data_IF_398499765061
#
_entry.id   IF_398499765061
#
_cell.length_a   1.000
_cell.length_b   1.000
_cell.length_c   1.000
_cell.angle_alpha   90.00
_cell.angle_beta   90.00
_cell.angle_gamma   90.00
#
_symmetry.space_group_name_H-M   'P 1'
#
loop_
_entity.id
_entity.type
_entity.pdbx_description
1 polymer ?
#
# COMPACT_ATOMS: atom_id res chain seq x y z
N UNK A 1 -19.46 4.78 10.18
CA UNK A 1 -18.90 4.58 8.44
C UNK A 1 -20.48 3.41 8.42
N UNK A 2 -21.31 3.06 6.88
CA UNK A 2 -21.12 2.42 6.66
C UNK A 2 -20.42 1.08 5.87
N UNK A 3 -20.98 -0.09 6.15
CA UNK A 3 -20.24 -2.04 5.57
C UNK A 3 -19.68 -0.93 4.13
N UNK A 4 -20.71 -0.35 3.22
CA UNK A 4 -19.91 -0.17 2.00
C UNK A 4 -19.14 0.76 1.92
N UNK A 5 -19.19 2.04 2.93
CA UNK A 5 -17.64 2.99 2.97
C UNK A 5 -16.59 1.98 3.26
N UNK A 6 -16.82 1.23 4.29
CA UNK A 6 -15.82 0.39 4.32
C UNK A 6 -15.29 -0.54 3.35
N UNK A 7 -15.86 -0.79 2.62
CA UNK A 7 -15.83 -1.63 1.74
C UNK A 7 -14.84 -1.45 0.47
N UNK A 8 -15.11 -0.16 -0.16
CA UNK A 8 -14.58 0.93 -0.50
C UNK A 8 -13.44 1.67 0.06
N UNK A 9 -13.06 1.85 0.94
CA UNK A 9 -11.82 2.14 2.16
C UNK A 9 -11.08 1.05 1.70
N UNK A 10 -11.08 -0.49 1.93
CA UNK A 10 -10.57 -1.45 1.67
C UNK A 10 -10.26 -1.49 0.37
N UNK A 11 -10.61 -1.63 -0.52
CA UNK A 11 -10.49 -1.90 -1.89
C UNK A 11 -9.63 -0.37 -2.39
N UNK A 12 -9.61 0.64 -1.86
CA UNK A 12 -9.00 1.76 -2.29
C UNK A 12 -7.20 1.49 -1.38
N UNK A 13 -7.34 0.92 -0.34
CA UNK A 13 -6.05 0.46 0.43
C UNK A 13 -5.74 -0.54 -0.23
N UNK A 14 -5.98 -1.66 -1.06
CA UNK A 14 -5.69 -2.97 -1.35
C UNK A 14 -4.89 -2.21 -2.44
N UNK A 15 -5.34 -1.23 -3.14
CA UNK A 15 -4.90 -1.07 -4.63
C UNK A 15 -3.16 -1.21 -4.58
N UNK A 16 -2.53 -0.34 -3.48
CA UNK A 16 -1.03 -0.76 -4.01
C UNK A 16 -0.63 -1.82 -3.66
N UNK A 17 -1.22 -3.12 -2.73
CA UNK A 17 -0.84 -4.38 -2.26
C UNK A 17 -1.11 -4.88 -3.70
N UNK A 18 -2.78 -4.80 -4.58
CA UNK A 18 -2.57 -5.47 -5.84
C UNK A 18 -1.23 -4.79 -6.80
N UNK A 19 -1.24 -3.67 -6.65
CA UNK A 19 -0.03 -3.55 -7.90
C UNK A 19 1.48 -3.97 -7.76
N UNK A 20 1.36 -4.01 -6.27
CA UNK A 20 3.11 -4.58 -6.24
C UNK A 20 3.18 -6.09 -6.40
N UNK A 21 1.51 -6.71 -6.30
CA UNK A 21 1.38 -8.29 -6.25
C UNK A 21 1.44 -8.80 -7.83
N UNK A 22 1.41 -7.69 -8.51
CA UNK A 22 1.15 -7.81 -10.64
C UNK A 22 2.39 -7.74 -10.56
N UNK A 23 3.70 -6.96 -10.03
CA UNK A 23 4.58 -6.71 -10.37
C UNK A 23 5.67 -7.84 -9.80
N UNK A 24 5.10 -8.66 -8.46
CA UNK A 24 5.96 -9.91 -8.04
C UNK A 24 5.51 -10.96 -8.90
N UNK A 25 4.23 -11.29 -9.65
CA UNK A 25 4.16 -12.33 -10.50
C UNK A 25 4.46 -12.05 -11.81
N UNK A 26 4.87 -11.14 -12.38
CA UNK A 26 5.31 -10.69 -13.56
C UNK A 26 6.99 -10.56 -13.45
N UNK A 27 7.52 -10.41 -12.46
CA UNK A 27 8.75 -10.89 -12.25
C UNK A 27 8.99 -12.89 -12.21
N UNK A 28 8.45 -12.92 -11.40
CA UNK A 28 8.49 -14.74 -11.40
C UNK A 28 7.88 -15.40 -12.73
N UNK A 29 7.06 -14.82 -13.20
CA UNK A 29 6.80 -15.30 -14.59
C UNK A 29 6.48 -16.84 -14.73
N UNK A 30 5.83 -17.25 -13.31
CA UNK A 30 4.97 -18.60 -13.09
C UNK A 30 4.31 -18.40 -11.37
N UNK A 31 3.45 -19.03 -11.90
CA UNK A 31 2.28 -18.88 -10.62
C UNK A 31 3.08 -19.94 -9.65
N UNK A 32 4.11 -19.53 -8.64
CA UNK A 32 4.33 -20.30 -7.15
C UNK A 32 3.23 -19.83 -6.23
N UNK A 33 2.36 -20.95 -5.92
CA UNK A 33 1.69 -21.00 -5.73
C UNK A 33 2.16 -20.24 -3.37
N UNK A 34 3.13 -20.99 -3.04
CA UNK A 34 3.26 -20.51 -1.79
C UNK A 34 3.79 -19.03 -1.81
N UNK A 35 4.86 -18.92 -2.78
CA UNK A 35 5.26 -17.35 -3.10
C UNK A 35 3.96 -16.29 -2.64
N UNK A 36 2.99 -16.50 -3.69
CA UNK A 36 1.67 -15.65 -3.65
C UNK A 36 1.11 -15.63 -2.69
N UNK A 37 0.93 -16.84 -2.04
CA UNK A 37 0.21 -17.05 -0.61
C UNK A 37 1.18 -16.40 0.51
N UNK A 38 2.20 -16.26 0.80
CA UNK A 38 3.08 -15.84 1.57
C UNK A 38 3.06 -13.98 1.76
N UNK A 39 3.13 -13.76 0.06
CA UNK A 39 3.15 -12.12 -0.28
C UNK A 39 1.68 -11.72 0.63
N UNK A 40 1.10 -12.08 0.06
CA UNK A 40 -0.60 -11.98 0.03
C UNK A 40 -0.87 -11.86 1.60
N UNK A 41 -0.69 -12.95 2.55
CA UNK A 41 -0.65 -13.35 4.04
C UNK A 41 -0.14 -11.99 4.45
N UNK A 42 1.31 -11.87 4.06
CA UNK A 42 2.15 -10.56 4.80
C UNK A 42 1.28 -9.21 4.15
N UNK A 43 1.17 -8.92 3.50
CA UNK A 43 0.25 -7.70 2.59
C UNK A 43 -0.94 -7.40 3.35
N UNK A 44 -1.69 -8.55 3.45
CA UNK A 44 -3.50 -8.56 4.42
C UNK A 44 -2.90 -8.60 5.74
N UNK A 45 -1.97 -9.12 6.13
CA UNK A 45 -1.31 -9.02 7.74
C UNK A 45 -1.29 -7.23 8.43
N UNK A 46 -0.57 -7.14 7.60
CA UNK A 46 0.22 -5.29 7.73
C UNK A 46 -0.96 -4.30 7.35
N UNK A 47 -1.41 -4.59 6.12
CA UNK A 47 -2.88 -3.43 6.04
C UNK A 47 -4.30 -3.67 7.69
N UNK A 48 -4.06 -5.01 8.40
CA UNK A 48 -5.06 -5.25 9.23
C UNK A 48 -3.79 -4.49 10.55
N UNK A 49 -2.63 -4.91 10.50
CA UNK A 49 -1.90 -4.16 11.87
C UNK A 49 -1.63 -2.97 11.71
N UNK A 50 -1.33 -1.90 10.81
CA UNK A 50 -1.09 -0.99 10.79
C UNK A 50 -2.23 0.09 11.36
N UNK A 51 -3.85 0.26 10.63
CA UNK A 51 -4.81 0.43 11.22
C UNK A 51 -4.90 0.43 12.68
N UNK A 52 -4.63 -0.65 13.33
CA UNK A 52 -4.78 -0.89 14.86
C UNK A 52 -3.68 -0.02 15.37
N UNK A 53 -2.68 0.05 15.07
CA UNK A 53 -1.17 0.61 15.88
C UNK A 53 -1.52 2.17 15.19
N UNK A 54 -1.71 2.96 14.12
CA UNK A 54 -2.68 3.93 14.31
C UNK A 54 -3.46 4.72 15.17
N UNK A 55 -4.82 3.73 15.30
CA UNK A 55 -5.55 3.85 16.18
C UNK A 55 -5.37 3.95 17.59
N UNK A 56 -4.17 2.85 18.02
CA UNK A 56 -3.58 3.30 19.14
C UNK A 56 -2.80 4.43 19.65
N UNK A 57 -2.20 4.75 18.31
CA UNK A 57 -1.45 6.35 18.58
C UNK A 57 -1.81 7.68 18.56
N UNK A 58 -3.10 7.26 18.51
CA UNK A 58 -3.97 8.81 18.22
C UNK A 58 -3.80 9.39 19.48
N UNK A 59 -3.77 8.90 20.55
CA UNK A 59 -3.49 9.37 22.07
C UNK A 59 -2.30 10.24 22.51
N UNK A 60 -1.42 9.87 21.34
CA UNK A 60 -0.01 10.46 21.22
C UNK A 60 0.26 11.47 20.04
N UNK A 61 -0.46 11.19 19.17
CA UNK A 61 0.27 11.91 17.86
C UNK A 61 -0.91 13.24 17.63
N UNK A 62 -2.33 13.09 17.78
CA UNK A 62 -3.34 14.33 17.37
C UNK A 62 -2.97 15.71 17.61
N UNK A 63 -2.03 16.27 18.27
CA UNK A 63 -1.76 17.52 17.61
C UNK A 63 -0.97 18.25 17.18
N UNK A 64 -0.17 17.08 16.68
CA UNK A 64 1.56 16.87 15.70
C UNK A 64 0.84 16.72 14.05
N UNK A 65 -0.46 15.65 14.01
CA UNK A 65 -0.29 15.57 12.43
C UNK A 65 -1.00 16.36 12.04
N UNK A 66 -2.09 17.36 12.90
CA UNK A 66 -3.19 18.48 12.82
C UNK A 66 -2.62 19.32 11.69
N UNK A 67 -1.54 19.76 11.93
CA UNK A 67 -0.28 20.66 11.30
C UNK A 67 0.57 20.58 10.59
N UNK A 68 0.64 19.07 10.41
CA UNK A 68 2.14 18.44 9.16
C UNK A 68 1.73 17.41 8.41
N UNK A 69 0.62 16.93 8.41
CA UNK A 69 -0.13 15.81 7.95
C UNK A 69 0.00 16.22 5.87
N UNK A 70 -0.02 17.15 5.57
CA UNK A 70 -0.18 17.29 4.20
C UNK A 70 1.19 17.60 3.77
N UNK A 71 2.28 18.21 4.86
CA UNK A 71 3.81 17.49 4.40
C UNK A 71 4.01 16.44 4.60
N UNK A 72 3.92 15.42 5.26
CA UNK A 72 3.89 14.15 5.31
C UNK A 72 3.42 13.45 4.45
N UNK A 73 1.84 13.43 4.23
CA UNK A 73 1.73 13.59 3.07
C UNK A 73 2.53 13.72 1.40
N UNK A 74 2.60 14.46 1.25
CA UNK A 74 3.85 14.93 0.20
C UNK A 74 4.91 14.06 0.21
N UNK A 75 5.74 14.18 1.11
CA UNK A 75 7.11 13.22 1.71
C UNK A 75 7.25 12.12 1.50
N UNK A 76 5.88 11.37 1.80
CA UNK A 76 5.52 9.98 1.62
C UNK A 76 5.41 9.55 -0.01
N UNK A 77 4.54 10.28 -0.93
CA UNK A 77 4.06 10.06 -1.88
C UNK A 77 5.29 10.30 -2.90
N UNK A 78 6.18 11.39 -2.10
CA UNK A 78 7.39 11.80 -2.98
C UNK A 78 8.23 10.79 -3.07
N UNK A 79 8.59 9.99 -2.24
CA UNK A 79 9.55 9.19 -1.68
C UNK A 79 9.43 7.88 -2.28
N UNK A 80 8.08 7.52 -2.18
CA UNK A 80 7.39 6.28 -3.01
C UNK A 80 7.43 6.95 -4.23
N UNK A 81 7.08 7.91 -4.94
CA UNK A 81 7.32 8.09 -6.72
C UNK A 81 8.66 7.82 -7.09
N UNK A 82 9.26 8.77 -6.37
CA UNK A 82 10.63 8.67 -6.66
C UNK A 82 11.59 7.67 -6.38
N UNK A 83 11.29 6.64 -5.80
CA UNK A 83 11.55 5.39 -5.50
C UNK A 83 11.40 4.54 -7.04
N UNK A 84 10.12 4.55 -7.72
CA UNK A 84 9.11 3.61 -8.54
C UNK A 84 9.72 4.33 -9.86
N UNK A 85 10.25 6.01 -10.10
CA UNK A 85 10.78 6.02 -10.91
C UNK A 85 12.48 5.72 -11.02
N UNK A 86 13.25 5.65 -10.18
CA UNK A 86 14.36 4.93 -9.51
C UNK A 86 14.39 3.48 -10.26
N UNK A 87 13.80 2.89 -9.47
CA UNK A 87 13.42 1.43 -10.07
C UNK A 87 13.37 1.20 -12.04
N UNK A 88 11.98 1.91 -11.99
CA UNK A 88 12.15 1.81 -13.57
C UNK A 88 13.14 2.31 -14.60
N UNK A 89 13.91 3.17 -13.74
CA UNK A 89 15.25 3.60 -14.65
C UNK A 89 16.33 3.14 -14.84
N UNK A 90 16.17 2.36 -13.48
CA UNK A 90 17.56 1.20 -13.32
C UNK A 90 17.34 -0.36 -14.02
N UNK A 91 18.30 -0.08 -15.22
CA UNK A 91 18.14 -1.51 -16.22
C UNK A 91 18.45 -2.75 -15.30
N UNK A 92 17.93 -3.89 -15.77
CA UNK A 92 17.77 -5.35 -16.09
C UNK A 92 19.04 -5.74 -14.96
N UNK A 93 19.50 -5.19 -14.24
CA UNK A 93 20.76 -5.54 -13.29
C UNK A 93 20.29 -5.41 -11.89
N UNK A 94 19.22 -4.20 -11.83
CA UNK A 94 18.21 -4.24 -10.81
C UNK A 94 16.69 -5.44 -10.25
N UNK A 95 16.60 -5.74 -11.97
CA UNK A 95 15.71 -6.94 -11.61
C UNK A 95 15.79 -7.96 -10.98
N UNK A 96 17.29 -8.35 -10.71
CA UNK A 96 17.57 -9.20 -9.98
C UNK A 96 17.57 -8.79 -8.67
N UNK A 97 17.83 -7.64 -7.92
CA UNK A 97 18.31 -7.55 -6.62
C UNK A 97 16.28 -7.95 -6.34
N UNK A 98 15.01 -6.99 -6.82
CA UNK A 98 14.08 -7.62 -6.13
C UNK A 98 13.73 -9.03 -6.28
N UNK A 99 14.06 -9.87 -5.51
CA UNK A 99 13.51 -11.33 -5.63
C UNK A 99 12.36 -11.05 -4.94
N UNK A 100 11.04 -11.69 -5.50
CA UNK A 100 9.46 -11.11 -4.59
C UNK A 100 9.83 -13.09 -3.75
N UNK A 101 10.72 -13.78 -4.24
CA UNK A 101 10.83 -15.23 -2.86
C UNK A 101 11.56 -15.11 -1.96
N UNK A 102 12.36 -13.99 -1.80
CA UNK A 102 13.44 -13.42 -0.42
C UNK A 102 12.34 -13.11 1.15
N UNK A 103 12.07 -13.45 1.93
CA UNK A 103 11.04 -12.95 2.91
C UNK A 103 11.16 -11.15 3.01
N UNK A 104 12.53 -10.97 3.09
CA UNK A 104 12.71 -9.72 3.69
C UNK A 104 12.50 -8.46 2.42
N UNK A 105 12.12 -9.07 1.22
CA UNK A 105 11.77 -8.29 0.16
C UNK A 105 10.41 -7.91 0.44
N UNK A 106 9.46 -9.06 0.27
CA UNK A 106 8.04 -8.97 1.26
C UNK A 106 7.68 -8.12 2.48
N UNK A 107 7.98 -8.62 3.52
CA UNK A 107 8.54 -7.82 4.83
C UNK A 107 8.40 -6.26 4.33
N UNK A 108 9.23 -5.97 3.44
CA UNK A 108 9.62 -4.78 3.25
C UNK A 108 9.02 -3.92 2.58
N UNK A 109 7.82 -4.39 1.43
CA UNK A 109 6.90 -4.20 0.46
C UNK A 109 5.55 -4.05 1.34
N UNK A 110 5.57 -5.02 2.40
CA UNK A 110 4.03 -5.45 3.34
C UNK A 110 4.15 -3.91 4.24
N UNK A 111 5.60 -3.18 4.75
CA UNK A 111 5.36 -2.44 5.57
C UNK A 111 5.36 -0.99 4.76
N UNK A 112 6.00 -0.67 3.64
CA UNK A 112 6.02 0.11 3.18
C UNK A 112 4.05 0.69 2.23
N UNK A 113 3.77 -0.67 1.99
CA UNK A 113 2.33 -0.80 1.64
C UNK A 113 1.17 -0.05 2.36
N UNK A 114 1.30 -0.34 3.25
CA UNK A 114 0.68 -0.32 4.69
C UNK A 114 0.76 1.04 5.42
N UNK A 115 1.38 1.90 5.19
CA UNK A 115 1.60 3.37 5.78
C UNK A 115 0.29 3.83 5.60
N UNK A 116 -0.47 4.09 4.27
CA UNK A 116 -1.41 4.76 4.23
C UNK A 116 -2.90 4.07 4.97
N UNK A 117 -2.82 2.89 5.46
CA UNK A 117 -3.58 2.43 6.20
C UNK A 117 -2.96 2.55 7.65
N UNK A 118 -2.25 3.02 7.91
CA UNK A 118 -1.30 3.50 9.50
C UNK A 118 -2.61 4.68 9.76
N UNK A 119 -2.20 5.87 8.80
CA UNK A 119 -3.38 7.12 8.59
C UNK A 119 -4.72 6.96 8.93
N UNK A 120 -5.06 5.76 7.89
CA UNK A 120 -6.73 5.80 8.02
C UNK A 120 -7.13 5.03 9.70
N UNK A 121 -5.94 4.50 10.36
CA UNK A 121 -5.70 4.30 12.06
C UNK A 121 -6.39 5.12 12.51
N UNK A 122 -5.58 6.02 12.35
CA UNK A 122 -4.97 7.39 13.09
C UNK A 122 -6.62 8.67 13.08
N UNK A 123 -7.17 8.02 11.85
CA UNK A 123 -8.58 8.76 11.45
C UNK A 123 -9.76 7.76 12.09
N UNK A 124 -10.23 6.73 12.21
CA UNK A 124 -10.70 6.21 13.26
C UNK A 124 -11.00 6.19 14.29
N UNK A 125 -9.64 7.05 14.79
CA UNK A 125 -9.47 7.37 16.46
C UNK A 125 -10.20 8.68 16.65
N UNK A 126 -9.86 9.07 15.38
CA UNK A 126 -10.72 10.81 15.85
C UNK A 126 -11.97 10.28 14.85
N UNK A 127 -12.36 9.45 14.68
CA UNK A 127 -14.13 9.50 14.37
C UNK A 127 -14.96 8.51 14.89
N UNK A 128 -14.40 8.83 16.68
CA UNK A 128 -15.73 7.76 17.56
C UNK A 128 -15.30 6.38 17.40
N UNK A 129 -14.53 5.71 17.16
CA UNK A 129 -13.88 4.05 17.06
C UNK A 129 -13.41 3.99 18.22
N UNK A 130 -14.28 4.09 19.78
CA UNK A 130 -13.71 4.35 21.26
C UNK A 130 -13.08 3.36 21.56
N UNK A 131 -13.63 1.89 21.11
CA UNK A 131 -13.74 0.73 21.27
C UNK A 131 -12.79 -0.08 20.29
N UNK A 132 -12.02 -0.83 21.51
CA UNK A 132 -11.44 -2.16 20.23
C UNK A 132 -12.36 -2.83 19.60
N UNK A 133 -13.33 -3.26 20.30
CA UNK A 133 -14.28 -4.14 19.67
C UNK A 133 -14.83 -3.48 18.05
N UNK A 134 -15.06 -2.24 17.77
CA UNK A 134 -15.51 -0.71 16.89
C UNK A 134 -14.54 -1.15 15.68
N UNK A 135 -12.95 -1.54 15.76
CA UNK A 135 -11.92 -1.32 14.74
C UNK A 135 -11.64 -2.49 14.46
N UNK A 136 -12.49 -3.80 14.92
CA UNK A 136 -12.10 -4.75 14.68
C UNK A 136 -12.66 -5.56 13.42
N UNK A 137 -14.00 -4.99 13.50
CA UNK A 137 -14.30 -5.13 11.79
C UNK A 137 -14.02 -4.18 10.78
N UNK A 138 -13.47 -2.94 10.89
CA UNK A 138 -13.38 -2.59 9.66
C UNK A 138 -11.46 -2.84 9.32
N UNK A 139 -10.85 -3.02 10.52
CA UNK A 139 -9.42 -3.96 10.05
C UNK A 139 -9.45 -5.16 9.34
N UNK A 140 -10.47 -6.10 10.02
CA UNK A 140 -10.82 -7.24 9.14
C UNK A 140 -10.93 -7.14 7.88
N UNK A 141 -12.11 -6.04 7.91
CA UNK A 141 -12.13 -5.94 6.50
C UNK A 141 -11.08 -5.52 5.05
N UNK A 142 -9.98 -4.29 6.00
CA UNK A 142 -9.10 -4.28 5.68
C UNK A 142 -8.15 -5.08 4.91
N UNK A 143 -7.76 -6.00 5.64
CA UNK A 143 -6.63 -7.17 5.66
C UNK A 143 -7.31 -8.17 4.53
N UNK A 144 -8.55 -8.84 4.56
CA UNK A 144 -9.44 -9.97 3.99
C UNK A 144 -9.02 -9.00 2.49
N UNK A 145 -9.49 -7.99 2.26
CA UNK A 145 -9.70 -6.83 1.12
C UNK A 145 -8.14 -6.90 0.68
N UNK A 146 -7.41 -6.63 1.28
CA UNK A 146 -5.77 -6.50 0.77
C UNK A 146 -5.12 -7.56 0.20
N UNK A 147 -5.34 -9.17 1.57
CA UNK A 147 -5.05 -10.40 0.65
C UNK A 147 -5.83 -10.97 -0.16
N UNK A 148 -7.12 -10.91 -0.34
CA UNK A 148 -8.01 -10.72 -1.71
C UNK A 148 -7.10 -10.34 -3.26
N UNK A 149 -6.88 -9.13 -2.96
CA UNK A 149 -6.50 -8.18 -4.12
C UNK A 149 -5.02 -8.61 -4.34
N UNK A 150 -4.25 -9.12 -3.28
CA UNK A 150 -2.85 -9.64 -3.69
C UNK A 150 -3.07 -11.07 -4.27
N UNK A 151 -3.47 -11.43 -3.97
CA UNK A 151 -3.81 -13.44 -4.74
C UNK A 151 -4.57 -12.97 -6.30
N UNK A 152 -5.26 -11.85 -6.14
CA UNK A 152 -5.73 -11.81 -7.62
C UNK A 152 -4.77 -10.74 -8.58
N UNK A 153 -3.88 -10.04 -7.72
CA UNK A 153 -2.88 -9.41 -8.52
C UNK A 153 -1.80 -10.28 -8.88
N UNK A 154 -1.19 -10.99 -7.81
CA UNK A 154 -0.05 -11.75 -8.60
C UNK A 154 -0.23 -13.04 -9.39
N UNK A 155 -1.84 -13.24 -9.33
CA UNK A 155 -1.97 -14.27 -10.44
C UNK A 155 -2.09 -13.57 -11.96
N UNK A 156 -2.56 -12.31 -11.35
CA UNK A 156 -2.84 -11.27 -13.45
C UNK A 156 -1.28 -11.39 -13.50
N UNK A 157 -0.27 -11.02 -12.61
CA UNK A 157 0.73 -10.72 -13.23
C UNK A 157 1.66 -11.81 -13.78
N UNK A 158 1.57 -13.18 -13.07
CA UNK A 158 1.82 -14.18 -13.37
C UNK A 158 1.63 -14.35 -14.57
N UNK A 159 -0.04 -14.61 -15.06
CA UNK A 159 -0.46 -15.26 -16.15
C UNK A 159 -0.10 -14.26 -17.69
N UNK A 160 0.36 -13.11 -17.04
CA UNK A 160 0.35 -11.68 -18.36
C UNK A 160 2.03 -11.34 -18.35
N UNK A 161 2.64 -11.49 -17.33
CA UNK A 161 4.28 -12.02 -17.65
C UNK A 161 5.11 -11.92 -18.90
N UNK A 162 4.23 -12.49 -19.75
CA UNK A 162 5.08 -13.23 -20.88
C UNK A 162 4.84 -11.83 -22.01
N UNK A 163 3.77 -10.91 -21.89
CA UNK A 163 3.40 -10.32 -22.85
C UNK A 163 4.11 -8.43 -22.81
N UNK A 164 4.27 -7.75 -21.28
CA UNK A 164 4.23 -6.51 -21.18
C UNK A 164 5.48 -6.35 -20.93
N UNK A 165 6.28 -5.37 -21.68
CA UNK A 165 7.67 -4.96 -21.79
C UNK A 165 7.24 -3.60 -21.61
N UNK A 166 6.26 -2.61 -21.03
CA UNK A 166 5.79 -1.44 -20.76
C UNK A 166 6.64 -1.41 -19.31
N UNK A 167 7.42 0.48 -18.81
CA UNK A 167 7.97 0.62 -17.69
C UNK A 167 6.61 0.95 -16.92
N UNK A 168 5.72 0.64 -16.71
CA UNK A 168 4.73 0.68 -15.65
C UNK A 168 5.26 1.56 -14.57
N UNK A 169 6.39 1.18 -13.79
CA UNK A 169 6.70 1.78 -12.44
C UNK A 169 7.30 3.11 -13.30
N UNK A 170 7.64 3.49 -13.80
CA UNK A 170 8.34 4.74 -14.21
C UNK A 170 6.92 5.87 -14.25
N UNK A 171 5.89 5.74 -14.58
CA UNK A 171 4.37 6.12 -15.27
C UNK A 171 3.55 5.80 -13.70
N UNK A 172 3.23 4.89 -13.09
CA UNK A 172 3.33 5.22 -11.84
C UNK A 172 3.69 6.16 -10.54
N UNK A 173 4.94 5.80 -10.78
CA UNK A 173 5.64 7.00 -9.89
C UNK A 173 5.39 8.49 -10.61
N UNK A 174 5.63 8.43 -11.15
CA UNK A 174 5.39 9.98 -11.90
C UNK A 174 3.67 10.82 -11.74
N UNK A 175 2.40 9.91 -11.69
CA UNK A 175 1.42 9.87 -10.94
C UNK A 175 1.01 10.27 -10.11
N UNK A 176 2.12 9.13 -9.19
CA UNK A 176 2.45 9.69 -7.72
C UNK A 176 2.99 10.91 -7.15
N UNK A 177 3.94 11.24 -7.44
CA UNK A 177 4.40 12.71 -7.62
C UNK A 177 3.51 13.83 -7.82
N UNK A 178 2.80 13.33 -9.20
CA UNK A 178 1.94 14.83 -9.43
C UNK A 178 0.82 14.68 -8.53
N UNK A 179 -0.01 13.45 -7.59
CA UNK A 179 -0.90 13.61 -6.87
C UNK A 179 -0.14 14.49 -5.61
N UNK A 180 0.97 13.93 -5.31
CA UNK A 180 1.67 14.52 -4.16
C UNK A 180 1.56 16.23 -4.00
N UNK A 181 2.11 16.10 -5.56
CA UNK A 181 2.36 17.94 -5.87
C UNK A 181 0.43 18.81 -5.56
N UNK A 182 -0.22 17.94 -6.41
CA UNK A 182 -1.58 18.58 -6.55
C UNK A 182 -2.11 19.00 -4.68
N UNK A 183 -2.29 17.85 -3.67
CA UNK A 183 -2.65 17.96 -3.11
C UNK A 183 -1.43 18.96 -2.07
N UNK A 184 -0.10 19.33 -2.00
CA UNK A 184 0.55 19.96 -1.53
C UNK A 184 0.23 21.93 -1.83
N UNK A 185 0.12 22.19 -3.17
CA UNK A 185 -0.39 23.20 -4.34
C UNK A 185 -1.74 23.74 -3.39
N UNK A 186 -2.94 22.23 -3.22
CA UNK A 186 -4.45 22.68 -3.02
C UNK A 186 -4.63 23.31 -1.25
N UNK A 187 -3.51 22.99 -0.69
CA UNK A 187 -3.41 23.05 0.64
C UNK A 187 -2.48 24.11 1.04
N UNK A 188 -1.55 24.95 0.33
CA UNK A 188 -0.84 26.03 0.56
C UNK A 188 -1.50 27.29 -0.59
N UNK A 189 -2.47 26.97 -0.93
CA UNK A 189 -3.36 28.04 -1.68
C UNK A 189 -4.87 28.10 -0.97
N UNK A 190 -5.10 27.30 -0.57
CA UNK A 190 -6.44 27.49 0.92
C UNK A 190 -6.14 28.41 1.96
#
# INVERSE_FOLDING_TARGET
MSILDLILLSVALAMDCFTVSITSGLIQRRLVVRTMLVTAFMFGLFQAIMPMIGWLGISSFSSALERWDHWIAFGLLAFLGGRMILGGLKSDEEEKSFDPTKFSTTLTMAVATSIDALAVGLSFGCSGYLTFASILLPVAIIGIGSFLFSVAGFMIGAFVGHRIKFPVEIVAGVILIGIGVKILIEHLTA
#
